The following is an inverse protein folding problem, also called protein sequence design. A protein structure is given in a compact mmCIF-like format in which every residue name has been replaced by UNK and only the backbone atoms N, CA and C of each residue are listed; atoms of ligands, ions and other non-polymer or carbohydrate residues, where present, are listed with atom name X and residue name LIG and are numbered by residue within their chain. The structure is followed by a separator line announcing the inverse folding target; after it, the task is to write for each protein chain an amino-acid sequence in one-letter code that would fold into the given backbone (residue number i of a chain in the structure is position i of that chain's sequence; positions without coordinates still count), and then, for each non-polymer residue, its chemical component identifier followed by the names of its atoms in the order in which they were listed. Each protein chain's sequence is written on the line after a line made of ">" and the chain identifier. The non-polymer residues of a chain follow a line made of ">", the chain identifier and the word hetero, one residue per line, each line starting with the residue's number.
data_IF_556787800927
#
_entry.id   IF_556787800927
#
_cell.length_a   1.000
_cell.length_b   1.000
_cell.length_c   1.000
_cell.angle_alpha   90.00
_cell.angle_beta   90.00
_cell.angle_gamma   90.00
#
_symmetry.space_group_name_H-M   'P 1'
#
loop_
_entity.id
_entity.type
_entity.pdbx_description
1 polymer ?
#
# COMPACT_ATOMS: atom_id res chain seq x y z
N UNK A 1 3.95 32.14 -0.27
CA UNK A 1 3.05 32.23 -1.52
C UNK A 1 1.53 31.24 -0.96
N UNK A 2 0.98 32.17 -1.53
CA UNK A 2 -1.13 32.19 -1.55
C UNK A 2 -1.33 30.83 -1.96
N UNK A 3 -1.24 29.73 -1.43
CA UNK A 3 -1.97 28.75 -2.36
C UNK A 3 -3.36 29.44 -2.58
N UNK A 4 -3.74 29.83 -3.51
CA UNK A 4 -5.42 30.51 -3.83
C UNK A 4 -5.48 28.42 -4.26
N UNK A 5 -6.46 28.35 -3.61
CA UNK A 5 -7.07 26.89 -3.89
C UNK A 5 -7.83 27.44 -5.21
N UNK A 6 -8.20 27.35 -6.02
CA UNK A 6 -8.72 27.16 -6.85
C UNK A 6 -9.43 25.53 -6.66
N UNK A 7 -10.38 24.95 -5.82
CA UNK A 7 -11.24 23.72 -5.70
C UNK A 7 -12.31 24.76 -6.23
N UNK A 8 -12.67 24.35 -7.56
CA UNK A 8 -14.10 24.24 -7.90
C UNK A 8 -15.00 23.63 -7.05
N UNK A 9 -15.85 24.20 -6.37
CA UNK A 9 -17.21 23.32 -5.81
C UNK A 9 -17.98 22.89 -6.39
N UNK A 10 -17.90 21.49 -6.44
CA UNK A 10 -19.03 20.82 -7.64
C UNK A 10 -20.35 21.28 -6.72
N UNK A 11 -20.94 21.77 -8.02
CA UNK A 11 -22.22 21.99 -8.17
C UNK A 11 -23.25 21.83 -8.68
N UNK A 12 -24.60 20.96 -8.26
CA UNK A 12 -25.57 20.53 -8.69
C UNK A 12 -26.26 21.71 -9.94
N UNK A 13 -26.91 21.32 -10.87
CA UNK A 13 -27.67 22.30 -11.69
C UNK A 13 -28.26 23.32 -11.20
N UNK A 14 -28.53 23.30 -10.06
CA UNK A 14 -29.46 24.39 -8.96
C UNK A 14 -28.31 25.29 -8.42
N UNK A 15 -27.15 25.17 -8.93
CA UNK A 15 -25.98 25.84 -8.04
C UNK A 15 -25.71 25.32 -6.67
N UNK A 16 -26.41 24.05 -6.18
CA UNK A 16 -26.08 24.22 -4.97
C UNK A 16 -25.12 23.20 -4.99
N UNK A 17 -23.63 23.32 -3.80
CA UNK A 17 -23.42 22.04 -3.25
C UNK A 17 -23.78 20.66 -3.61
N UNK A 18 -23.33 19.71 -4.57
CA UNK A 18 -23.46 18.38 -5.27
C UNK A 18 -22.94 17.75 -3.73
N UNK A 19 -23.73 17.19 -2.58
CA UNK A 19 -23.31 16.63 -1.42
C UNK A 19 -22.91 15.18 -2.16
N UNK A 20 -24.07 14.38 -2.65
CA UNK A 20 -23.74 13.51 -3.29
C UNK A 20 -22.43 13.69 -4.17
N UNK A 21 -21.96 13.42 -4.94
CA UNK A 21 -20.68 13.62 -5.51
C UNK A 21 -19.80 13.34 -4.53
N UNK A 22 -19.18 14.45 -3.37
CA UNK A 22 -18.47 14.70 -2.24
C UNK A 22 -18.42 13.37 -1.44
N UNK A 23 -19.97 12.85 -1.33
CA UNK A 23 -20.04 11.20 -0.97
C UNK A 23 -19.28 10.07 -1.83
N UNK A 24 -19.63 10.12 -2.95
CA UNK A 24 -18.49 9.30 -3.88
C UNK A 24 -17.57 9.50 -4.04
N UNK A 25 -16.73 10.46 -3.84
CA UNK A 25 -15.62 10.78 -4.31
C UNK A 25 -14.80 10.53 -2.38
N UNK A 26 -15.35 10.38 -1.35
CA UNK A 26 -14.75 10.52 -0.12
C UNK A 26 -15.20 8.97 -0.04
N UNK A 27 -15.83 7.88 -1.14
CA UNK A 27 -15.48 6.95 -0.73
C UNK A 27 -14.94 5.98 -1.72
N UNK A 28 -14.24 6.68 -3.21
CA UNK A 28 -13.56 6.08 -4.19
C UNK A 28 -12.12 6.14 -3.07
N UNK A 29 -11.55 7.52 -2.51
CA UNK A 29 -10.61 8.04 -1.77
C UNK A 29 -10.51 7.08 -1.07
N UNK A 30 -11.03 6.22 0.14
CA UNK A 30 -11.33 5.28 1.14
C UNK A 30 -11.06 3.72 0.34
N UNK A 31 -11.42 3.66 -1.04
CA UNK A 31 -11.19 1.99 -1.68
C UNK A 31 -10.28 2.19 -2.00
N UNK A 32 -9.40 3.58 -2.79
CA UNK A 32 -8.52 2.99 -3.47
C UNK A 32 -7.21 3.04 -2.10
N UNK A 33 -7.20 4.02 -1.22
CA UNK A 33 -6.83 3.68 -0.14
C UNK A 33 -6.31 2.18 0.66
N UNK A 34 -7.42 1.62 0.67
CA UNK A 34 -7.77 0.34 1.09
C UNK A 34 -7.03 -0.34 0.52
N UNK A 35 -7.16 -0.18 -0.90
CA UNK A 35 -6.49 -1.27 -1.68
C UNK A 35 -4.96 -1.00 -2.02
N UNK A 36 -4.10 0.63 -1.81
CA UNK A 36 -2.94 0.18 -1.64
C UNK A 36 -2.49 -0.40 -0.62
N UNK A 37 -3.32 0.06 0.78
CA UNK A 37 -2.74 -0.92 1.70
C UNK A 37 -2.80 -2.61 1.69
N UNK A 38 -4.07 -3.25 0.61
CA UNK A 38 -3.75 -4.66 1.02
C UNK A 38 -2.51 -4.94 -0.07
N UNK A 39 -2.17 -3.94 -1.57
CA UNK A 39 -1.00 -3.98 -1.81
C UNK A 39 0.22 -4.00 -0.99
N UNK A 40 0.60 -3.22 -0.40
CA UNK A 40 1.49 -3.64 0.41
C UNK A 40 1.75 -4.52 1.43
N UNK A 41 0.74 -4.76 1.85
CA UNK A 41 0.71 -5.74 3.20
C UNK A 41 0.65 -7.56 2.47
N UNK A 42 0.38 -7.57 1.01
CA UNK A 42 0.43 -8.81 0.27
C UNK A 42 2.34 -8.73 -0.56
N UNK A 43 2.92 -7.08 -0.72
CA UNK A 43 4.01 -7.07 -1.12
C UNK A 43 4.94 -7.32 0.70
N UNK A 44 5.02 -7.39 1.74
CA UNK A 44 5.87 -7.09 2.91
C UNK A 44 5.67 -8.59 3.59
N UNK A 45 4.33 -9.71 3.34
CA UNK A 45 4.20 -10.85 3.68
C UNK A 45 4.85 -11.64 2.60
N UNK A 46 5.13 -11.40 1.09
CA UNK A 46 5.83 -12.26 0.12
C UNK A 46 7.33 -11.90 0.72
N UNK A 47 7.51 -10.60 1.28
CA UNK A 47 8.99 -10.23 1.64
C UNK A 47 9.59 -11.25 3.02
N UNK A 48 8.37 -11.49 4.02
CA UNK A 48 8.47 -12.29 4.88
C UNK A 48 9.11 -13.81 4.27
N UNK A 49 8.17 -14.53 3.64
CA UNK A 49 8.77 -15.82 3.34
C UNK A 49 9.51 -15.59 2.09
N UNK A 50 10.12 -14.86 1.46
CA UNK A 50 11.40 -15.11 1.15
C UNK A 50 12.54 -14.86 1.75
N UNK A 51 12.81 -13.88 2.73
CA UNK A 51 14.14 -13.66 4.11
C UNK A 51 14.06 -15.16 4.64
N UNK A 52 12.62 -15.66 5.28
CA UNK A 52 12.76 -17.09 5.85
C UNK A 52 13.14 -17.80 5.22
N UNK A 53 13.23 -18.15 3.99
CA UNK A 53 13.94 -19.42 3.13
C UNK A 53 15.14 -18.86 2.74
N UNK A 54 15.84 -17.90 2.53
CA UNK A 54 17.03 -17.40 2.72
C UNK A 54 18.00 -17.87 3.59
N UNK A 55 17.06 -16.97 5.14
CA UNK A 55 18.01 -17.29 6.04
C UNK A 55 17.97 -19.67 6.41
N UNK A 56 17.08 -19.56 6.01
CA UNK A 56 16.96 -21.24 6.33
C UNK A 56 17.93 -21.91 5.08
N UNK A 57 18.08 -21.55 4.11
CA UNK A 57 18.93 -21.84 3.11
C UNK A 57 20.66 -20.96 3.63
N UNK A 58 20.70 -20.34 3.96
CA UNK A 58 22.36 -19.86 4.13
C UNK A 58 22.36 -20.59 5.65
N UNK A 59 21.50 -21.05 6.61
CA UNK A 59 22.11 -21.80 7.71
C UNK A 59 22.40 -23.08 7.51
N UNK A 60 21.86 -24.17 6.53
CA UNK A 60 22.20 -24.93 5.64
C UNK A 60 23.31 -25.24 4.91
N UNK A 61 24.04 -23.60 3.96
CA UNK A 61 25.08 -23.83 3.44
C UNK A 61 26.21 -23.57 5.11
N UNK A 62 25.86 -22.84 5.93
CA UNK A 62 26.56 -22.68 7.15
C UNK A 62 27.19 -24.04 7.78
N UNK A 63 26.04 -24.95 7.67
CA UNK A 63 26.09 -26.02 8.56
C UNK A 63 27.09 -27.15 7.28
N UNK A 64 26.85 -27.15 6.41
CA UNK A 64 27.46 -27.75 4.94
C UNK A 64 29.10 -27.72 5.33
N UNK A 65 29.48 -26.44 4.76
CA UNK A 65 30.72 -25.75 5.16
C UNK A 65 31.67 -26.13 6.61
N UNK A 66 30.60 -26.12 7.47
CA UNK A 66 31.55 -26.44 9.00
C UNK A 66 31.76 -27.75 8.80
N UNK A 67 30.85 -29.01 8.34
CA UNK A 67 31.14 -30.05 7.93
C UNK A 67 32.25 -30.41 7.27
N UNK A 68 32.36 -29.71 6.02
CA UNK A 68 33.76 -30.22 5.19
C UNK A 68 34.87 -29.45 5.89
N UNK A 69 35.03 -28.40 7.00
CA UNK A 69 36.47 -27.86 7.17
C UNK A 69 36.39 -29.10 8.83
N UNK A 70 35.88 -29.81 9.17
CA UNK A 70 35.96 -30.27 9.95
C UNK A 70 36.66 -31.93 9.74
#
# INVERSE_FOLDING_TARGET
>A
MSNQYQEEIVTTASGVVDIEYYKQEASRIRSEYLLALYRSAVSSIKGLFVTQKEVTETAANMFTVEKLAR
#
